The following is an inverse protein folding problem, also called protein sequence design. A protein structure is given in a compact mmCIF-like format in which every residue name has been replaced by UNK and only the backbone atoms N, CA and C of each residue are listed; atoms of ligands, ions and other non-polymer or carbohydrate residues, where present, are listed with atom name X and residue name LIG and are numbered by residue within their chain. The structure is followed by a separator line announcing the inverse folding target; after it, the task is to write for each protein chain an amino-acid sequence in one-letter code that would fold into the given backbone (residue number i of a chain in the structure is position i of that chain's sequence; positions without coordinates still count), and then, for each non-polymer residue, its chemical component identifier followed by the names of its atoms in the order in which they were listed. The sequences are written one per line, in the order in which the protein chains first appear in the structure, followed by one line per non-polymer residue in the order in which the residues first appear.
data_IF_114289874773
#
_entry.id   IF_114289874773
#
_cell.length_a   1.000
_cell.length_b   1.000
_cell.length_c   1.000
_cell.angle_alpha   90.00
_cell.angle_beta   90.00
_cell.angle_gamma   90.00
#
_symmetry.space_group_name_H-M   'P 1'
#
loop_
_entity.id
_entity.type
_entity.pdbx_description
1 polymer ?
#
# COMPACT_ATOMS: atom_id res chain seq x y z
N UNK A 1 24.76 1.89 21.52
CA UNK A 1 23.04 1.78 22.27
C UNK A 1 22.62 2.96 21.71
N UNK A 2 21.19 2.46 20.82
CA UNK A 2 20.94 3.94 20.78
C UNK A 2 19.95 4.33 22.13
N UNK A 3 20.17 5.31 22.25
CA UNK A 3 19.15 6.11 23.64
C UNK A 3 17.65 6.44 22.89
N UNK A 4 17.07 6.23 23.52
CA UNK A 4 15.30 6.21 23.44
C UNK A 4 14.76 7.88 23.39
N UNK A 5 15.48 8.65 24.36
CA UNK A 5 15.77 9.87 24.48
C UNK A 5 16.13 10.83 23.74
N UNK A 6 17.58 10.32 22.54
CA UNK A 6 18.37 11.46 22.77
C UNK A 6 17.86 11.51 20.88
N UNK A 7 18.08 12.58 20.11
CA UNK A 7 17.69 12.28 18.94
C UNK A 7 18.78 11.59 17.85
N UNK A 8 18.71 10.82 16.86
CA UNK A 8 19.02 9.88 16.28
C UNK A 8 20.01 10.63 15.89
N UNK A 9 21.75 10.13 15.40
CA UNK A 9 22.67 10.81 14.70
C UNK A 9 21.98 10.86 13.00
N UNK A 10 22.11 11.64 12.43
CA UNK A 10 22.10 11.71 10.82
C UNK A 10 22.72 10.68 10.14
N UNK A 11 23.99 10.16 10.52
CA UNK A 11 24.09 9.20 10.18
C UNK A 11 23.70 7.48 10.42
N UNK A 12 22.49 7.76 10.85
CA UNK A 12 21.83 6.24 11.44
C UNK A 12 20.81 6.02 10.68
N UNK A 13 20.67 4.96 9.69
CA UNK A 13 19.95 4.41 8.44
C UNK A 13 18.44 4.55 9.40
N UNK A 14 17.08 5.02 9.20
CA UNK A 14 15.95 4.57 9.89
C UNK A 14 15.31 4.01 8.52
N UNK A 15 14.65 2.43 8.74
CA UNK A 15 14.18 2.33 7.74
C UNK A 15 12.95 1.58 8.44
N UNK A 16 11.38 1.96 8.02
CA UNK A 16 10.16 1.74 7.92
C UNK A 16 9.81 0.68 7.28
N UNK A 17 9.36 -0.64 7.58
CA UNK A 17 9.33 -1.76 7.36
C UNK A 17 6.91 -1.93 7.41
N UNK A 18 6.68 -2.00 6.29
CA UNK A 18 5.58 -2.60 5.82
C UNK A 18 5.45 -3.83 5.68
N UNK A 19 4.42 -4.65 6.79
CA UNK A 19 4.73 -6.19 6.52
C UNK A 19 2.92 -6.79 6.80
N UNK A 20 2.60 -7.39 6.17
CA UNK A 20 1.31 -7.94 6.02
C UNK A 20 1.77 -9.44 6.44
N UNK A 21 1.05 -9.88 7.95
CA UNK A 21 1.09 -11.42 8.42
C UNK A 21 -0.10 -11.87 8.48
N UNK A 22 -0.21 -13.12 7.73
CA UNK A 22 -1.26 -14.31 8.45
C UNK A 22 -0.75 -15.26 8.90
N UNK A 23 -1.38 -15.34 10.18
CA UNK A 23 -0.82 -16.39 11.29
C UNK A 23 0.79 -16.31 11.27
N UNK A 24 1.51 -15.24 11.75
CA UNK A 24 3.01 -15.16 11.43
C UNK A 24 3.72 -15.36 10.07
N UNK A 25 3.28 -15.47 9.36
CA UNK A 25 3.47 -15.83 8.04
C UNK A 25 3.34 -14.56 7.11
N UNK A 26 4.59 -13.89 7.15
CA UNK A 26 4.50 -12.58 5.65
C UNK A 26 4.28 -12.74 4.23
N UNK A 27 2.98 -12.71 4.33
CA UNK A 27 2.45 -12.70 2.67
C UNK A 27 2.54 -11.27 1.82
N UNK A 28 3.46 -10.51 2.56
CA UNK A 28 3.99 -9.05 2.02
C UNK A 28 4.18 -8.38 2.29
N UNK A 29 6.05 -8.20 2.35
CA UNK A 29 6.85 -6.72 2.62
C UNK A 29 7.06 -5.63 1.85
N UNK A 30 7.10 -5.00 2.55
CA UNK A 30 8.11 -3.58 1.92
C UNK A 30 9.12 -3.15 2.96
N UNK A 31 10.08 -2.27 1.93
CA UNK A 31 10.91 -1.70 3.27
C UNK A 31 11.13 -0.33 2.29
N UNK A 32 11.28 0.80 3.42
CA UNK A 32 11.07 2.14 2.94
C UNK A 32 12.63 3.09 3.69
N UNK A 33 13.39 3.71 3.07
CA UNK A 33 13.84 4.39 3.86
C UNK A 33 12.89 5.67 4.41
N UNK A 34 13.55 6.06 5.60
CA UNK A 34 12.87 7.27 5.62
C UNK A 34 13.36 8.54 5.17
N UNK A 35 14.26 8.84 4.50
CA UNK A 35 14.67 9.99 4.14
C UNK A 35 14.13 10.13 2.59
N UNK A 36 13.88 9.07 2.00
CA UNK A 36 12.92 8.50 0.72
C UNK A 36 11.31 9.20 1.05
N UNK A 37 11.33 9.43 2.23
CA UNK A 37 9.71 9.38 2.56
C UNK A 37 9.42 10.48 2.95
N UNK A 38 10.58 11.46 3.77
CA UNK A 38 10.75 12.92 3.79
C UNK A 38 11.04 13.49 2.50
N UNK A 39 11.25 13.10 1.70
CA UNK A 39 12.04 13.99 0.40
C UNK A 39 10.44 13.90 -0.54
N UNK A 40 10.05 12.51 -0.69
CA UNK A 40 8.15 12.41 -1.17
C UNK A 40 7.35 13.09 -0.28
N UNK A 41 7.36 13.36 0.96
CA UNK A 41 6.05 14.08 1.60
C UNK A 41 6.59 15.67 1.96
N UNK A 42 7.99 15.70 1.39
CA UNK A 42 8.00 17.32 1.10
C UNK A 42 7.38 17.67 -0.35
N UNK A 43 7.73 16.66 -1.33
CA UNK A 43 7.18 17.04 -2.80
C UNK A 43 5.87 17.42 -3.09
N UNK A 44 5.43 15.79 -2.53
CA UNK A 44 3.93 15.64 -3.23
C UNK A 44 3.49 15.44 -1.64
N UNK A 45 2.91 16.17 -1.26
CA UNK A 45 2.66 15.51 0.35
C UNK A 45 1.06 14.83 0.57
N UNK A 46 0.29 15.19 -0.78
CA UNK A 46 -1.23 14.33 -0.24
C UNK A 46 -1.19 12.93 -1.21
N UNK A 47 -0.44 12.95 -2.14
CA UNK A 47 -0.45 11.84 -2.61
C UNK A 47 0.43 10.84 -1.73
N UNK A 48 1.41 11.00 -1.06
CA UNK A 48 2.41 10.21 -0.31
C UNK A 48 1.42 9.79 0.70
N UNK A 49 0.63 10.65 1.48
CA UNK A 49 -0.23 10.29 2.70
C UNK A 49 -1.30 9.68 2.10
N UNK A 50 -1.86 9.72 0.78
CA UNK A 50 -2.94 8.48 0.18
C UNK A 50 -2.26 7.47 -0.03
N UNK A 51 -1.06 7.23 -0.69
CA UNK A 51 -0.16 5.99 -1.17
C UNK A 51 -0.24 5.29 0.19
N UNK A 52 0.17 5.55 1.50
CA UNK A 52 0.66 4.90 2.75
C UNK A 52 -0.70 4.60 3.46
N UNK A 53 -1.71 5.80 3.21
CA UNK A 53 -2.89 5.27 3.58
C UNK A 53 -3.80 4.23 2.87
N UNK A 54 -3.67 3.79 2.00
CA UNK A 54 -4.02 2.80 0.62
C UNK A 54 -3.43 1.32 1.09
N UNK A 55 -2.31 1.65 1.47
CA UNK A 55 -1.96 -0.03 1.95
C UNK A 55 -2.44 -0.28 3.19
N UNK A 56 -2.61 0.72 4.22
CA UNK A 56 -3.64 0.05 4.98
C UNK A 56 -4.98 0.04 5.23
N UNK A 57 -5.77 0.46 4.28
CA UNK A 57 -7.27 0.38 3.59
C UNK A 57 -7.03 -0.99 2.76
N UNK A 58 -6.18 -1.38 1.84
CA UNK A 58 -5.95 -2.80 0.91
C UNK A 58 -5.84 -4.04 2.58
N UNK A 59 -5.08 -3.77 3.18
CA UNK A 59 -5.30 -4.79 3.64
C UNK A 59 -6.58 -5.11 4.89
N UNK A 60 -6.84 -4.33 5.27
CA UNK A 60 -8.12 -3.94 6.11
C UNK A 60 -9.62 -4.44 5.43
N UNK A 61 -9.11 -4.27 3.67
CA UNK A 61 -10.13 -4.46 2.79
C UNK A 61 -10.07 -5.60 2.59
N UNK A 62 -9.30 -6.43 2.53
CA UNK A 62 -9.23 -7.94 1.65
C UNK A 62 -9.27 -8.56 2.82
N UNK A 63 -9.30 -8.65 3.93
CA UNK A 63 -9.31 -9.52 5.18
C UNK A 63 -10.03 -10.39 4.78
N UNK A 64 -11.80 -10.00 4.34
CA UNK A 64 -12.98 -10.38 4.85
C UNK A 64 -13.07 -10.73 3.13
N UNK A 65 -12.12 -10.84 2.47
CA UNK A 65 -12.14 -10.90 0.91
C UNK A 65 -11.84 -12.93 0.43
N UNK A 66 -12.56 -13.78 -0.33
CA UNK A 66 -12.04 -14.15 -1.13
C UNK A 66 -10.68 -14.48 -1.46
N UNK A 67 -9.54 -15.01 -1.52
CA UNK A 67 -8.22 -14.83 -2.31
C UNK A 67 -7.66 -13.82 -1.57
N UNK A 68 -7.79 -13.49 -0.82
CA UNK A 68 -7.07 -12.62 0.19
C UNK A 68 -5.68 -12.16 -0.25
N UNK A 69 -4.87 -12.97 -0.25
CA UNK A 69 -3.79 -12.70 -1.02
C UNK A 69 -3.73 -11.41 -2.70
N UNK A 70 -4.21 -12.33 -3.50
CA UNK A 70 -4.85 -11.77 -4.89
C UNK A 70 -4.95 -9.99 -4.51
N UNK A 71 -6.41 -10.69 -3.48
CA UNK A 71 -7.28 -9.02 -2.97
C UNK A 71 -6.09 -8.09 -2.89
N UNK A 72 -5.19 -8.11 -1.76
CA UNK A 72 -4.53 -7.31 -1.04
C UNK A 72 -3.62 -6.58 -2.34
N UNK A 73 -2.38 -7.78 -2.92
CA UNK A 73 -1.67 -7.32 -3.86
C UNK A 73 -2.44 -6.53 -4.80
N UNK A 74 -3.68 -6.70 -5.71
CA UNK A 74 -4.38 -6.12 -6.60
C UNK A 74 -5.05 -4.54 -5.66
N UNK A 75 -5.53 -4.16 -4.43
CA UNK A 75 -5.30 -3.23 -3.96
C UNK A 75 -4.15 -2.41 -3.67
N UNK A 76 -2.92 -2.84 -3.28
CA UNK A 76 -1.58 -2.11 -3.51
C UNK A 76 -1.28 -1.83 -4.79
N UNK A 77 -1.06 -2.92 -5.68
CA UNK A 77 -0.97 -2.16 -7.31
C UNK A 77 -2.09 -1.13 -7.72
N UNK A 78 -2.81 -1.30 -7.44
CA UNK A 78 -4.24 0.47 -8.13
C UNK A 78 -3.61 0.85 -7.27
N UNK A 79 -3.76 0.85 -5.92
CA UNK A 79 -3.12 2.04 -5.03
C UNK A 79 -1.81 3.10 -5.88
N UNK A 80 -0.91 2.20 -5.97
CA UNK A 80 0.24 2.82 -6.47
C UNK A 80 0.18 3.06 -8.29
N UNK A 81 -1.32 2.57 -8.73
CA UNK A 81 -1.42 3.00 -10.18
C UNK A 81 -2.29 4.42 -10.64
N UNK A 82 -2.93 5.38 -9.15
CA UNK A 82 -3.78 6.01 -9.39
C UNK A 82 -3.23 6.84 -10.34
N UNK A 83 -3.75 8.12 -11.50
CA UNK A 83 -3.11 8.67 -12.55
C UNK A 83 -3.01 10.04 -11.59
N UNK A 84 -1.70 10.74 -12.00
CA UNK A 84 -1.85 12.11 -11.75
C UNK A 84 -2.91 13.14 -12.43
N UNK A 85 -4.32 12.80 -11.62
CA UNK A 85 -5.65 13.57 -11.60
C UNK A 85 -6.49 14.20 -10.22
N UNK A 86 -6.88 15.49 -10.14
CA UNK A 86 -7.12 16.34 -9.33
C UNK A 86 -8.48 15.36 -8.32
N UNK A 87 -8.19 15.16 -7.06
CA UNK A 87 -9.46 14.50 -6.83
C UNK A 87 -10.52 14.36 -6.62
N UNK A 88 -11.10 13.51 -7.17
CA UNK A 88 -12.28 12.76 -6.06
C UNK A 88 -11.85 11.54 -5.53
N UNK A 89 -12.91 11.77 -4.12
CA UNK A 89 -12.56 10.43 -2.66
C UNK A 89 -12.77 9.34 -3.56
N UNK A 90 -11.55 8.29 -3.58
CA UNK A 90 -11.78 7.06 -4.12
C UNK A 90 -12.90 5.90 -3.10
N UNK A 91 -13.77 6.00 -3.94
CA UNK A 91 -14.43 4.42 -3.49
C UNK A 91 -13.78 3.33 -3.30
N UNK A 92 -13.22 2.96 -2.02
CA UNK A 92 -12.31 1.77 -2.02
C UNK A 92 -12.97 0.23 -2.26
N UNK A 93 -14.24 0.42 -2.99
CA UNK A 93 -15.23 -0.82 -3.62
C UNK A 93 -14.72 -0.82 -4.81
N UNK A 94 -14.32 0.58 -5.64
CA UNK A 94 -14.52 0.48 -6.66
C UNK A 94 -13.11 0.08 -7.30
N UNK A 95 -12.28 1.03 -6.42
CA UNK A 95 -10.31 1.14 -6.77
C UNK A 95 -9.52 -0.18 -6.23
N UNK A 96 -10.38 -0.98 -5.60
CA UNK A 96 -9.88 -2.34 -5.90
C UNK A 96 -10.23 -3.67 -6.37
N UNK A 97 -11.72 -3.67 -6.36
CA UNK A 97 -12.19 -4.74 -6.95
C UNK A 97 -12.46 -4.40 -8.77
N UNK A 98 -11.97 -3.30 -9.56
CA UNK A 98 -12.05 -3.15 -10.97
C UNK A 98 -12.26 -3.79 -11.33
N UNK A 99 -13.98 -3.99 -11.68
CA UNK A 99 -14.89 -5.12 -12.53
C UNK A 99 -14.52 -6.45 -11.85
N UNK A 100 -14.19 -6.98 -10.75
CA UNK A 100 -14.71 -8.42 -10.89
C UNK A 100 -15.95 -9.09 -11.07
N UNK A 101 -16.52 -8.68 -12.46
CA UNK A 101 -17.68 -9.06 -13.27
C UNK A 101 -17.08 -8.94 -14.52
N UNK A 102 -17.23 -10.27 -15.16
CA UNK A 102 -17.37 -10.74 -16.61
C UNK A 102 -15.53 -10.36 -17.29
N UNK A 103 -15.12 -11.38 -16.19
CA UNK A 103 -14.13 -12.19 -17.88
C UNK A 103 -15.01 -13.17 -18.09
N UNK A 104 -15.30 -12.66 -19.13
CA UNK A 104 -15.91 -14.13 -20.17
C UNK A 104 -14.82 -14.97 -20.03
N UNK A 105 -14.97 -16.00 -19.97
CA UNK A 105 -14.27 -17.28 -20.84
C UNK A 105 -13.96 -17.00 -22.36
N UNK A 106 -13.05 -17.33 -22.97
CA UNK A 106 -12.54 -17.24 -23.72
C UNK A 106 -13.47 -18.82 -24.59
N UNK A 107 -14.51 -18.61 -25.39
CA UNK A 107 -14.91 -19.62 -26.19
C UNK A 107 -13.91 -20.32 -26.74
N UNK A 108 -13.96 -21.49 -26.19
CA UNK A 108 -13.46 -22.49 -26.98
C UNK A 108 -14.44 -23.07 -27.79
N UNK A 109 -13.98 -22.89 -29.35
CA UNK A 109 -14.48 -23.75 -30.18
C UNK A 109 -13.68 -24.44 -30.82
#
# INVERSE_FOLDING_TARGET
MLKASEPLSPKNRVIIRFSVEVDELPVYNESYDIDELLQELHDQPEETLKRWSWRLLSTAYARDKEGFSACLTRGLIDGMGAPKGKGEGVDLKEAICGNAGESQAPNVS
#
